data_IF_321463154526
#
_entry.id   IF_321463154526
#
_cell.length_a   1.000
_cell.length_b   1.000
_cell.length_c   1.000
_cell.angle_alpha   90.00
_cell.angle_beta   90.00
_cell.angle_gamma   90.00
#
_symmetry.space_group_name_H-M   'P 1'
#
loop_
_entity.id
_entity.type
_entity.pdbx_description
1 polymer ?
#
# COMPACT_ATOMS: atom_id res chain seq x y z
N UNK A 1 -44.47 2.28 -17.36
CA UNK A 1 -43.62 2.96 -16.88
C UNK A 1 -42.25 2.77 -16.05
N UNK A 2 -42.99 1.64 -15.56
CA UNK A 2 -41.84 0.38 -14.69
C UNK A 2 -40.43 -0.19 -15.22
N UNK A 3 -40.77 -0.01 -16.21
CA UNK A 3 -39.47 -0.74 -17.15
C UNK A 3 -37.91 0.15 -17.12
N UNK A 4 -38.27 1.61 -16.94
CA UNK A 4 -37.50 2.31 -17.39
C UNK A 4 -36.13 2.80 -15.59
N UNK A 5 -36.94 2.09 -15.02
CA UNK A 5 -36.57 2.25 -13.52
C UNK A 5 -35.82 1.00 -13.30
N UNK A 6 -36.54 0.04 -13.83
CA UNK A 6 -35.26 -1.61 -13.61
C UNK A 6 -34.08 -0.77 -14.76
N UNK A 7 -33.93 -0.42 -15.77
CA UNK A 7 -32.64 -0.40 -16.58
C UNK A 7 -31.58 0.72 -15.69
N UNK A 8 -32.29 2.09 -15.32
CA UNK A 8 -31.54 2.72 -14.38
C UNK A 8 -31.04 2.11 -13.24
N UNK A 9 -31.44 1.33 -12.62
CA UNK A 9 -31.57 0.29 -11.27
C UNK A 9 -30.18 -0.59 -11.86
N UNK A 10 -30.21 -0.96 -13.17
CA UNK A 10 -29.50 -2.17 -13.54
C UNK A 10 -27.93 -1.30 -14.10
N UNK A 11 -27.97 -0.12 -14.77
CA UNK A 11 -26.87 0.70 -14.78
C UNK A 11 -26.50 1.45 -13.41
N UNK A 12 -26.62 1.73 -12.33
CA UNK A 12 -26.66 2.21 -11.24
C UNK A 12 -25.59 0.73 -10.54
N UNK A 13 -26.05 -0.92 -10.63
CA UNK A 13 -25.69 -1.68 -10.25
C UNK A 13 -24.21 -2.29 -10.57
N UNK A 14 -24.66 -2.05 -12.11
CA UNK A 14 -23.18 -2.19 -13.18
C UNK A 14 -22.40 -0.80 -12.89
N UNK A 15 -22.44 0.40 -12.69
CA UNK A 15 -21.47 1.50 -12.32
C UNK A 15 -20.64 1.15 -10.82
N UNK A 16 -21.59 0.75 -9.79
CA UNK A 16 -20.97 0.36 -8.62
C UNK A 16 -19.99 -1.28 -8.60
N UNK A 17 -20.40 -2.04 -9.41
CA UNK A 17 -19.74 -2.71 -9.44
C UNK A 17 -18.07 -2.73 -10.15
N UNK A 18 -18.28 -2.06 -11.24
CA UNK A 18 -17.23 -1.45 -11.51
C UNK A 18 -15.91 -0.55 -10.92
N UNK A 19 -16.72 0.26 -10.27
CA UNK A 19 -15.72 0.71 -9.14
C UNK A 19 -15.56 0.09 -8.06
N UNK A 20 -16.23 -1.05 -7.95
CA UNK A 20 -16.09 -2.18 -7.05
C UNK A 20 -14.24 -2.86 -6.95
N UNK A 21 -14.50 -3.59 -8.74
CA UNK A 21 -13.52 -4.18 -9.62
C UNK A 21 -12.33 -3.11 -9.14
N UNK A 22 -12.67 -1.85 -9.54
CA UNK A 22 -10.90 -0.88 -10.09
C UNK A 22 -10.54 -0.80 -8.52
N UNK A 23 -11.29 -1.14 -7.63
CA UNK A 23 -11.22 -0.59 -6.31
C UNK A 23 -10.09 -1.99 -5.45
N UNK A 24 -10.42 -2.84 -5.74
CA UNK A 24 -9.58 -4.26 -5.91
C UNK A 24 -8.63 -4.19 -6.53
N UNK A 25 -8.68 -3.92 -7.92
CA UNK A 25 -7.65 -4.20 -8.78
C UNK A 25 -6.43 -3.26 -8.65
N UNK A 26 -6.71 -2.57 -8.32
CA UNK A 26 -5.66 -0.98 -7.20
C UNK A 26 -4.77 -1.37 -6.53
N UNK A 27 -4.82 -2.42 -5.88
CA UNK A 27 -3.73 -3.08 -4.51
C UNK A 27 -2.63 -3.75 -5.43
N UNK A 28 -1.46 -2.75 -5.85
CA UNK A 28 -0.64 -3.45 -6.04
C UNK A 28 0.70 -3.58 -5.03
N UNK A 29 0.87 -4.91 -5.04
CA UNK A 29 2.03 -5.38 -3.97
C UNK A 29 3.23 -4.46 -4.79
N UNK A 30 3.92 -3.59 -4.03
CA UNK A 30 5.62 -3.19 -4.31
C UNK A 30 6.85 -3.38 -3.91
N UNK A 31 7.40 -3.99 -4.04
CA UNK A 31 9.01 -4.26 -3.97
C UNK A 31 9.93 -3.57 -4.07
N UNK A 32 10.15 -3.06 -3.20
CA UNK A 32 11.21 -1.74 -3.34
C UNK A 32 12.68 -2.09 -2.52
N UNK A 33 14.20 -1.46 -3.43
CA UNK A 33 15.20 -1.48 -2.48
C UNK A 33 15.66 -0.20 -1.65
N UNK A 34 15.64 -0.48 -0.11
CA UNK A 34 15.09 1.23 0.34
C UNK A 34 16.34 1.26 1.45
N UNK A 35 16.65 2.35 1.95
CA UNK A 35 17.52 2.47 3.35
C UNK A 35 16.47 3.01 4.35
N UNK A 36 16.47 3.27 5.77
CA UNK A 36 15.34 3.50 6.80
C UNK A 36 16.17 4.82 7.01
N UNK A 37 15.05 6.18 7.05
CA UNK A 37 15.48 7.13 7.14
C UNK A 37 14.55 7.29 8.96
N UNK A 38 13.86 6.86 9.16
CA UNK A 38 13.15 6.85 10.80
C UNK A 38 12.08 5.86 10.70
N UNK A 39 12.36 5.59 12.21
CA UNK A 39 11.44 4.14 12.89
C UNK A 39 11.09 4.61 13.63
N UNK A 40 9.66 4.59 13.67
CA UNK A 40 8.61 5.31 14.92
C UNK A 40 7.61 3.91 15.38
N UNK A 41 6.84 3.52 16.37
CA UNK A 41 6.25 2.56 16.77
C UNK A 41 5.51 2.45 16.23
N UNK A 42 4.59 2.89 15.23
CA UNK A 42 3.59 2.53 14.38
C UNK A 42 4.21 2.66 12.62
N UNK A 43 4.96 3.13 12.45
CA UNK A 43 5.59 3.66 10.67
C UNK A 43 7.06 3.66 10.74
N UNK A 44 7.36 3.14 9.71
CA UNK A 44 8.73 3.66 9.31
C UNK A 44 8.99 4.67 8.39
N UNK A 45 10.04 5.31 8.02
CA UNK A 45 10.27 6.39 6.78
C UNK A 45 11.60 5.68 6.20
N UNK A 46 10.76 5.22 4.77
CA UNK A 46 12.23 4.55 3.84
C UNK A 46 12.53 5.63 2.93
N UNK A 47 13.94 5.34 2.36
CA UNK A 47 14.42 5.93 1.16
C UNK A 47 14.73 5.02 -0.10
N UNK A 48 14.39 5.59 -1.00
CA UNK A 48 14.82 4.47 -2.39
C UNK A 48 16.02 5.29 -2.73
N UNK A 49 16.26 4.44 -3.86
CA UNK A 49 17.71 5.04 -4.52
C UNK A 49 17.71 5.95 -5.34
N UNK A 50 16.48 6.87 -5.32
CA UNK A 50 16.20 8.12 -5.77
C UNK A 50 16.11 9.08 -5.26
N UNK A 51 16.27 8.90 -3.56
CA UNK A 51 16.01 9.80 -2.57
C UNK A 51 14.84 10.16 -2.39
N UNK A 52 13.43 9.44 -2.97
CA UNK A 52 12.29 10.18 -2.25
C UNK A 52 12.02 9.25 -0.66
N UNK A 53 11.55 9.77 -0.42
CA UNK A 53 10.92 9.44 1.54
C UNK A 53 9.77 8.96 0.96
N UNK A 54 9.42 7.97 1.37
CA UNK A 54 7.99 6.91 1.37
C UNK A 54 7.68 7.09 3.28
N UNK A 55 6.77 7.11 3.34
CA UNK A 55 6.01 7.03 5.00
C UNK A 55 5.70 5.24 5.10
N UNK A 56 5.61 4.27 5.33
CA UNK A 56 5.18 3.20 5.45
C UNK A 56 4.43 2.70 6.78
N UNK A 57 3.21 2.77 7.02
CA UNK A 57 2.72 2.02 8.01
C UNK A 57 2.99 0.97 8.70
N UNK A 58 3.55 0.11 10.01
CA UNK A 58 3.82 -0.52 10.32
C UNK A 58 2.71 -1.34 11.45
N UNK A 59 2.30 -2.90 10.51
CA UNK A 59 1.24 -3.58 11.06
C UNK A 59 1.62 -4.34 12.42
N UNK A 60 1.13 -4.13 13.57
CA UNK A 60 1.68 -4.55 14.84
C UNK A 60 2.12 -6.06 14.99
N UNK A 61 2.12 -6.86 13.98
CA UNK A 61 3.00 -7.98 13.93
C UNK A 61 4.30 -8.04 13.76
N UNK A 62 4.91 -6.90 13.05
CA UNK A 62 6.14 -6.70 12.77
C UNK A 62 6.83 -6.23 13.22
N UNK A 63 8.04 -6.73 13.97
CA UNK A 63 9.35 -6.09 14.50
C UNK A 63 9.94 -5.54 13.69
N UNK A 64 10.43 -3.89 14.08
CA UNK A 64 11.27 -3.25 13.50
C UNK A 64 12.65 -2.92 14.77
N UNK A 65 12.29 -3.07 15.33
CA UNK A 65 13.02 -2.69 16.83
C UNK A 65 14.56 -3.27 15.75
N UNK A 66 14.80 -4.11 15.00
CA UNK A 66 16.25 -4.40 14.59
C UNK A 66 16.88 -3.51 13.32
N UNK A 67 15.96 -2.51 13.06
CA UNK A 67 15.77 -1.91 11.64
C UNK A 67 17.44 -0.89 11.85
N UNK A 68 18.05 -0.81 11.02
CA UNK A 68 19.39 -0.09 11.51
C UNK A 68 19.36 0.98 10.21
N UNK A 69 19.43 2.51 10.31
CA UNK A 69 19.54 3.22 9.14
C UNK A 69 20.63 3.15 8.33
N UNK A 70 21.45 2.96 9.06
CA UNK A 70 22.61 2.09 7.84
C UNK A 70 22.60 0.88 7.17
N UNK A 71 21.85 0.60 7.31
CA UNK A 71 21.36 -1.20 6.32
C UNK A 71 20.27 -0.81 5.30
N UNK A 72 20.88 -1.23 4.06
CA UNK A 72 20.01 -1.18 3.06
C UNK A 72 18.84 -3.05 3.00
N UNK A 73 17.86 -2.47 2.49
CA UNK A 73 16.54 -3.09 3.11
C UNK A 73 15.49 -3.62 1.74
N UNK A 74 15.22 -4.73 1.05
CA UNK A 74 14.24 -4.59 0.48
C UNK A 74 12.43 -4.92 1.36
N UNK A 75 12.11 -3.88 1.09
CA UNK A 75 11.02 -3.51 1.57
C UNK A 75 9.56 -3.79 0.37
N UNK A 76 8.42 -5.11 1.30
CA UNK A 76 7.69 -5.62 0.59
C UNK A 76 5.77 -4.25 1.08
N UNK A 77 5.39 -4.01 0.36
CA UNK A 77 4.57 -2.94 0.91
C UNK A 77 3.22 -2.72 -0.45
N UNK A 78 2.38 -2.94 0.58
CA UNK A 78 1.14 -2.69 0.00
C UNK A 78 0.30 -1.20 -0.29
N UNK A 79 0.48 -0.42 -1.82
CA UNK A 79 0.50 0.49 -2.40
C UNK A 79 -1.02 0.46 -3.28
N UNK A 80 -2.01 1.27 -3.02
CA UNK A 80 -3.00 1.49 -3.28
C UNK A 80 -3.16 3.30 -3.61
N UNK A 81 -3.90 3.80 -4.23
CA UNK A 81 -4.18 5.62 -4.39
C UNK A 81 -4.96 5.85 -3.86
N UNK A 82 -5.91 4.89 -2.80
CA UNK A 82 -6.71 4.92 -2.13
C UNK A 82 -6.29 4.78 -1.08
N UNK A 83 -5.43 4.11 -0.42
CA UNK A 83 -4.83 3.49 1.19
C UNK A 83 -3.65 4.21 1.44
N UNK A 84 -3.03 4.22 2.44
CA UNK A 84 -1.66 4.78 3.14
C UNK A 84 -0.91 3.44 2.80
N UNK A 85 0.41 3.60 2.61
CA UNK A 85 1.35 2.17 2.02
C UNK A 85 1.47 1.94 3.29
N UNK A 86 1.26 0.07 3.46
CA UNK A 86 1.26 -0.45 4.55
C UNK A 86 2.62 -1.44 4.06
N UNK A 87 3.30 -1.32 5.35
CA UNK A 87 4.43 -2.70 4.90
C UNK A 87 4.01 -3.79 5.07
N UNK A 88 3.99 -4.75 4.51
CA UNK A 88 3.88 -6.11 4.41
C UNK A 88 5.31 -7.29 5.13
N UNK A 89 6.46 -6.98 4.45
CA UNK A 89 7.39 -7.86 4.63
C UNK A 89 8.80 -6.43 4.34
N UNK A 90 9.59 -7.28 5.56
CA UNK A 90 10.95 -6.15 5.63
C UNK A 90 12.14 -7.04 5.38
N UNK A 91 13.38 -7.29 4.48
CA UNK A 91 14.24 -7.98 4.52
C UNK A 91 15.74 -7.02 4.14
N UNK A 92 16.54 -7.52 4.98
CA UNK A 92 18.14 -7.24 4.99
C UNK A 92 18.59 -7.28 3.87
N UNK A 93 19.17 -6.34 3.19
CA UNK A 93 20.15 -6.70 1.72
C UNK A 93 21.27 -7.17 2.00
N UNK A 94 21.48 -8.12 2.79
CA UNK A 94 22.93 -8.40 2.76
C UNK A 94 23.47 -8.27 4.22
#
# INVERSE_FOLDING_TARGET
MLKKWRFLILLVVLGLTAMYYVYIMSESSTTAGVTIAEVNKNSIVVVNAVGEKTKLIVPRGIDTSCLNKKDFYFVDYYSNIFRKSTLREIHKAY
#
